data_IF_768174546339
#
_entry.id   IF_768174546339
#
_cell.length_a   1.000
_cell.length_b   1.000
_cell.length_c   1.000
_cell.angle_alpha   90.00
_cell.angle_beta   90.00
_cell.angle_gamma   90.00
#
_symmetry.space_group_name_H-M   'P 1'
#
loop_
_entity.id
_entity.type
_entity.pdbx_description
1 polymer ?
#
# COMPACT_ATOMS: atom_id res chain seq x y z
N UNK A 1 2.10 21.89 -7.70
CA UNK A 1 0.25 21.98 -8.01
C UNK A 1 0.13 23.93 -8.12
N UNK A 2 -0.38 24.05 -8.55
CA UNK A 2 -1.61 25.63 -8.82
C UNK A 2 -2.98 25.30 -8.34
N UNK A 3 -3.30 25.96 -7.24
CA UNK A 3 -4.58 26.00 -6.91
C UNK A 3 -5.25 26.91 -7.89
N UNK A 4 -6.26 26.75 -8.55
CA UNK A 4 -7.02 27.87 -9.55
C UNK A 4 -8.19 27.95 -8.87
N UNK A 5 -8.73 29.14 -9.02
CA UNK A 5 -9.85 29.91 -8.15
C UNK A 5 -10.60 30.51 -9.31
N UNK A 6 -12.06 30.49 -9.66
CA UNK A 6 -12.66 31.20 -11.16
C UNK A 6 -13.85 31.75 -10.43
N UNK A 7 -13.81 33.14 -10.26
CA UNK A 7 -14.60 34.28 -9.35
C UNK A 7 -15.79 34.71 -11.21
N UNK A 8 -17.09 35.05 -10.11
CA UNK A 8 -17.55 35.81 -11.41
C UNK A 8 -19.08 35.66 -11.29
N UNK A 9 -19.82 35.82 -12.06
CA UNK A 9 -21.38 35.79 -12.08
C UNK A 9 -21.38 34.39 -12.93
N UNK A 10 -22.29 33.45 -12.66
CA UNK A 10 -22.58 31.97 -13.54
C UNK A 10 -23.81 32.20 -13.56
N UNK A 11 -24.12 31.28 -14.35
CA UNK A 11 -25.41 30.85 -14.82
C UNK A 11 -25.23 29.51 -14.30
N UNK A 12 -26.64 28.41 -14.21
CA UNK A 12 -26.34 27.24 -13.36
C UNK A 12 -25.61 26.19 -14.43
N UNK A 13 -25.96 26.41 -15.44
CA UNK A 13 -25.30 25.73 -17.10
C UNK A 13 -24.03 25.83 -17.40
N UNK A 14 -23.44 27.18 -16.97
CA UNK A 14 -21.73 27.60 -17.06
C UNK A 14 -21.41 27.48 -15.71
N UNK A 15 -22.47 27.48 -14.68
CA UNK A 15 -21.41 26.72 -13.15
C UNK A 15 -21.34 25.61 -13.30
N UNK A 16 -22.04 24.77 -13.55
CA UNK A 16 -21.81 23.31 -14.12
C UNK A 16 -20.74 22.99 -14.91
N UNK A 17 -20.66 23.66 -16.25
CA UNK A 17 -19.84 23.06 -17.08
C UNK A 17 -17.99 23.66 -16.54
N UNK A 18 -18.23 24.71 -16.02
CA UNK A 18 -16.61 25.07 -15.41
C UNK A 18 -16.53 23.89 -14.14
N UNK A 19 -17.44 23.76 -13.31
CA UNK A 19 -17.15 22.83 -12.04
C UNK A 19 -16.56 21.23 -12.92
N UNK A 20 -17.36 20.60 -13.52
CA UNK A 20 -17.00 19.84 -14.24
C UNK A 20 -15.70 19.72 -14.90
N UNK A 21 -14.98 20.57 -15.54
CA UNK A 21 -13.99 20.92 -16.09
C UNK A 21 -12.80 21.36 -14.82
N UNK A 22 -12.99 22.17 -14.30
CA UNK A 22 -12.08 22.05 -13.27
C UNK A 22 -11.78 20.75 -12.41
N UNK A 23 -12.33 19.75 -11.62
CA UNK A 23 -13.04 18.75 -11.08
C UNK A 23 -11.94 17.91 -12.06
N UNK A 24 -12.28 17.44 -13.48
CA UNK A 24 -11.70 16.99 -14.16
C UNK A 24 -10.08 17.24 -14.35
N UNK A 25 -9.80 18.61 -14.36
CA UNK A 25 -8.38 18.73 -14.46
C UNK A 25 -7.80 18.83 -13.39
N UNK A 26 -8.45 19.11 -12.11
CA UNK A 26 -7.79 18.62 -10.85
C UNK A 26 -7.62 17.24 -10.42
N UNK A 27 -8.53 16.38 -11.03
CA UNK A 27 -8.07 14.78 -11.21
C UNK A 27 -7.23 14.40 -12.35
N UNK A 28 -6.86 15.21 -13.18
CA UNK A 28 -5.90 14.49 -13.79
C UNK A 28 -4.19 15.36 -13.37
N UNK A 29 -4.11 16.11 -12.73
CA UNK A 29 -3.09 16.76 -12.12
C UNK A 29 -2.35 16.23 -10.64
N UNK A 30 -3.58 15.54 -10.31
CA UNK A 30 -4.02 15.31 -8.86
C UNK A 30 -2.81 14.59 -8.07
N UNK A 31 -2.63 13.34 -9.24
CA UNK A 31 -2.19 12.13 -8.76
C UNK A 31 -0.36 11.56 -8.83
N UNK A 32 0.35 13.03 -9.19
CA UNK A 32 1.34 12.68 -9.85
C UNK A 32 2.42 13.44 -8.69
N UNK A 33 2.26 13.33 -7.30
CA UNK A 33 2.97 13.75 -6.44
C UNK A 33 2.27 13.18 -4.82
N UNK A 34 3.27 13.19 -4.04
CA UNK A 34 3.00 12.63 -2.84
C UNK A 34 1.79 13.49 -1.83
N UNK A 35 2.43 14.30 -2.12
CA UNK A 35 1.22 15.36 -1.23
C UNK A 35 -0.06 15.81 -1.78
N UNK A 36 0.15 15.70 -2.81
CA UNK A 36 -0.88 16.27 -4.15
C UNK A 36 -2.24 14.96 -4.03
N UNK A 37 -1.19 13.35 -3.76
CA UNK A 37 -2.66 12.48 -3.71
C UNK A 37 -3.47 12.49 -2.41
N UNK A 38 -2.79 12.95 -1.37
CA UNK A 38 -3.57 13.52 0.24
C UNK A 38 -4.14 14.67 -0.09
N UNK A 39 -4.24 16.01 -1.33
CA UNK A 39 -4.80 17.09 -1.17
C UNK A 39 -5.90 16.88 -2.32
N UNK A 40 -5.80 15.74 -2.97
CA UNK A 40 -6.52 16.17 -4.64
C UNK A 40 -8.06 15.31 -4.17
N UNK A 41 -8.42 14.36 -3.17
CA UNK A 41 -9.80 13.90 -2.63
C UNK A 41 -10.58 15.54 -1.68
N UNK A 42 -9.57 15.91 -0.82
CA UNK A 42 -10.04 16.44 0.18
C UNK A 42 -10.71 18.12 -0.75
N UNK A 43 -9.87 18.26 -2.07
CA UNK A 43 -9.97 19.80 -2.97
C UNK A 43 -11.59 19.23 -3.71
N UNK A 44 -11.79 18.09 -4.24
CA UNK A 44 -12.22 17.42 -5.05
C UNK A 44 -13.73 17.31 -4.00
N UNK A 45 -13.76 17.25 -2.69
CA UNK A 45 -14.51 16.81 -1.70
C UNK A 45 -15.14 18.52 -1.12
N UNK A 46 -14.35 19.41 -1.67
CA UNK A 46 -14.59 21.12 -1.57
C UNK A 46 -15.27 21.04 -2.27
N UNK A 47 -15.06 20.90 -4.04
CA UNK A 47 -15.98 21.31 -4.74
C UNK A 47 -17.29 20.89 -5.16
N UNK A 48 -17.90 20.03 -4.17
CA UNK A 48 -18.85 19.31 -4.20
C UNK A 48 -20.14 20.48 -3.87
N UNK A 49 -19.63 21.59 -2.70
CA UNK A 49 -20.28 22.52 -1.86
C UNK A 49 -20.51 23.69 -3.41
N UNK A 50 -19.33 23.45 -4.18
CA UNK A 50 -19.52 24.95 -5.72
C UNK A 50 -20.62 24.33 -6.46
N UNK A 51 -20.72 22.80 -6.43
CA UNK A 51 -22.03 22.32 -7.26
C UNK A 51 -23.36 22.34 -6.64
N UNK A 52 -23.35 22.20 -5.19
CA UNK A 52 -24.48 22.16 -4.53
C UNK A 52 -25.20 23.74 -4.81
N UNK A 53 -24.18 24.77 -5.19
CA UNK A 53 -24.50 26.34 -5.47
C UNK A 53 -24.79 26.42 -6.43
N UNK A 54 -24.49 25.95 -7.58
CA UNK A 54 -24.64 26.38 -9.17
C UNK A 54 -25.61 25.70 -9.39
N UNK A 55 -26.13 23.75 -8.77
CA UNK A 55 -27.56 23.41 -8.71
C UNK A 55 -28.53 24.06 -8.62
N UNK A 56 -28.58 25.19 -7.35
CA UNK A 56 -29.72 26.09 -6.94
C UNK A 56 -29.83 27.15 -7.67
N UNK A 57 -29.23 27.99 -8.92
CA UNK A 57 -29.40 28.47 -9.51
C UNK A 57 -30.02 28.44 -10.79
N UNK A 58 -30.87 29.49 -11.14
CA UNK A 58 -32.20 29.57 -11.98
C UNK A 58 -30.99 29.02 -13.91
N UNK A 59 -32.20 28.00 -14.43
CA UNK A 59 -31.70 28.38 -16.02
C UNK A 59 -31.54 29.28 -16.15
N UNK A 60 -30.37 29.64 -17.43
CA UNK A 60 -30.34 30.78 -18.34
C UNK A 60 -31.31 31.21 -19.29
N UNK A 61 -31.72 32.16 -18.87
CA UNK A 61 -32.56 32.92 -19.70
C UNK A 61 -32.68 33.86 -20.67
N UNK A 62 -32.97 34.44 -21.45
CA UNK A 62 -32.72 35.72 -22.14
C UNK A 62 -31.25 36.02 -22.61
N UNK A 63 -30.11 35.26 -22.58
CA UNK A 63 -28.94 35.30 -22.58
C UNK A 63 -29.04 35.85 -23.67
N UNK A 64 -28.07 37.09 -23.70
CA UNK A 64 -27.15 37.91 -25.40
C UNK A 64 -26.11 36.66 -25.98
N UNK A 65 -25.72 35.53 -25.21
CA UNK A 65 -24.46 34.59 -25.82
C UNK A 65 -25.63 33.05 -24.89
N UNK A 66 -24.81 32.16 -26.37
CA UNK A 66 -25.36 31.10 -25.98
C UNK A 66 -24.26 30.30 -24.40
N UNK A 67 -25.45 30.04 -23.40
CA UNK A 67 -24.82 29.61 -22.60
C UNK A 67 -23.61 28.07 -22.34
N UNK A 68 -22.67 27.93 -21.73
CA UNK A 68 -22.21 26.97 -21.97
C UNK A 68 -22.08 25.71 -21.99
N UNK A 69 -22.04 24.62 -22.22
CA UNK A 69 -22.44 23.26 -22.84
C UNK A 69 -21.69 22.72 -21.11
N UNK A 70 -22.24 21.95 -20.26
CA UNK A 70 -21.97 20.97 -19.08
C UNK A 70 -21.64 20.02 -19.75
N UNK A 71 -21.84 19.51 -20.90
CA UNK A 71 -21.31 18.15 -21.50
C UNK A 71 -21.32 16.97 -20.94
N UNK A 72 -20.22 15.66 -20.76
CA UNK A 72 -20.71 14.57 -19.66
C UNK A 72 -20.20 15.14 -18.15
N UNK A 73 -20.97 14.27 -17.77
CA UNK A 73 -20.66 14.43 -16.43
C UNK A 73 -18.96 13.67 -15.59
N UNK A 74 -18.42 14.09 -14.79
CA UNK A 74 -17.00 14.08 -14.26
C UNK A 74 -16.50 12.88 -14.58
N UNK A 75 -17.45 12.14 -13.90
CA UNK A 75 -16.43 10.25 -14.22
C UNK A 75 -16.78 9.90 -15.46
N UNK A 76 -17.20 10.54 -16.85
CA UNK A 76 -17.37 10.21 -17.51
C UNK A 76 -16.82 10.84 -18.95
N UNK A 77 -15.40 11.54 -18.48
CA UNK A 77 -14.37 12.19 -19.05
C UNK A 77 -13.20 11.73 -19.03
N UNK A 78 -12.50 11.83 -20.20
CA UNK A 78 -11.34 11.05 -20.19
C UNK A 78 -10.15 11.37 -19.03
N UNK A 79 -9.86 12.74 -18.50
CA UNK A 79 -9.03 13.02 -18.11
C UNK A 79 -9.22 13.28 -16.22
N UNK A 80 -10.63 12.83 -15.92
CA UNK A 80 -11.40 12.13 -14.17
C UNK A 80 -10.88 10.56 -14.70
N UNK A 81 -11.40 9.49 -15.67
CA UNK A 81 -11.84 8.50 -15.85
C UNK A 81 -10.37 7.95 -15.72
N UNK A 82 -9.44 8.35 -16.45
CA UNK A 82 -7.88 7.58 -16.64
C UNK A 82 -7.41 7.52 -15.54
N UNK A 83 -6.66 8.59 -14.61
CA UNK A 83 -6.16 8.91 -13.25
C UNK A 83 -6.63 7.96 -12.70
N UNK A 84 -8.27 7.78 -12.38
CA UNK A 84 -8.98 7.17 -11.54
C UNK A 84 -8.86 5.44 -11.33
N UNK A 85 -8.86 4.99 -12.49
CA UNK A 85 -8.78 3.81 -13.17
C UNK A 85 -7.38 3.37 -12.76
N UNK A 86 -6.30 4.37 -12.81
CA UNK A 86 -5.09 4.03 -12.43
C UNK A 86 -4.81 4.12 -10.69
N UNK A 87 -5.00 4.66 -10.62
CA UNK A 87 -5.10 4.76 -9.04
C UNK A 87 -5.59 3.55 -7.84
N UNK A 88 -6.96 3.82 -8.87
CA UNK A 88 -7.97 1.74 -8.47
C UNK A 88 -7.30 0.64 -8.81
N UNK A 89 -6.67 0.84 -9.43
CA UNK A 89 -5.47 -0.65 -10.21
C UNK A 89 -4.36 -0.80 -9.40
N UNK A 90 -3.47 -0.03 -8.85
CA UNK A 90 -2.51 0.55 -7.94
C UNK A 90 -2.91 0.20 -6.91
N UNK A 91 -4.05 0.63 -6.47
CA UNK A 91 -4.32 0.25 -4.77
C UNK A 91 -4.42 -1.20 -4.72
N UNK A 92 -5.56 -1.59 -5.55
CA UNK A 92 -5.66 -2.98 -6.27
C UNK A 92 -4.78 -3.91 -5.76
N UNK A 93 -3.27 -3.35 -6.67
CA UNK A 93 -2.37 -3.75 -6.48
C UNK A 93 -1.67 -4.67 -5.48
N UNK A 94 -1.10 -3.36 -4.65
CA UNK A 94 -0.74 -3.19 -3.30
C UNK A 94 -1.44 -3.94 -2.38
N UNK A 95 -2.68 -3.42 -2.29
CA UNK A 95 -3.78 -5.01 -1.34
C UNK A 95 -3.49 -6.01 -1.89
N UNK A 96 -3.64 -6.65 -3.45
CA UNK A 96 -3.41 -7.99 -3.78
C UNK A 96 -2.27 -8.51 -3.00
N UNK A 97 -0.75 -7.49 -3.30
CA UNK A 97 0.03 -8.32 -2.85
C UNK A 97 0.70 -8.25 -1.76
N UNK A 98 0.08 -7.58 -0.59
CA UNK A 98 0.14 -7.27 0.98
C UNK A 98 -0.90 -8.42 1.09
N UNK A 99 -1.64 -8.82 0.38
CA UNK A 99 -2.68 -10.38 1.40
C UNK A 99 -2.05 -11.35 0.80
N UNK A 100 -1.47 -11.59 -0.42
CA UNK A 100 -0.44 -12.17 -0.92
C UNK A 100 0.68 -12.45 -0.03
N UNK A 101 1.34 -11.92 0.62
CA UNK A 101 2.23 -11.37 1.59
C UNK A 101 1.73 -11.75 2.69
N UNK A 102 0.62 -11.59 3.57
CA UNK A 102 0.11 -12.05 4.74
C UNK A 102 -0.15 -13.80 4.32
N UNK A 103 -0.86 -14.19 3.44
CA UNK A 103 -0.76 -15.64 3.45
C UNK A 103 0.01 -16.63 2.83
N UNK A 104 1.00 -16.13 1.99
CA UNK A 104 2.59 -16.98 1.74
C UNK A 104 3.43 -16.51 2.12
N UNK A 105 3.85 -15.59 2.81
CA UNK A 105 4.78 -14.86 3.94
C UNK A 105 4.12 -15.33 4.82
N UNK A 106 3.80 -16.67 5.43
CA UNK A 106 3.85 -16.42 7.21
C UNK A 106 5.12 -16.24 7.47
N UNK A 107 4.75 -15.31 8.67
CA UNK A 107 5.97 -15.08 9.54
C UNK A 107 6.30 -15.58 9.84
N UNK A 108 8.02 -16.20 9.38
CA UNK A 108 9.27 -17.28 9.85
C UNK A 108 9.35 -16.08 11.04
N UNK A 109 8.18 -16.09 12.17
CA UNK A 109 8.93 -15.67 13.49
C UNK A 109 9.90 -16.73 13.71
N UNK A 110 11.03 -16.26 13.83
CA UNK A 110 12.23 -16.92 13.98
C UNK A 110 12.15 -18.22 14.87
N UNK A 111 12.10 -19.36 14.43
CA UNK A 111 11.29 -20.40 15.16
C UNK A 111 12.28 -20.48 16.79
N UNK A 112 11.20 -20.15 17.65
CA UNK A 112 12.40 -19.47 19.18
C UNK A 112 12.30 -20.66 19.69
N UNK A 113 13.97 -21.21 19.45
CA UNK A 113 14.35 -22.32 19.80
C UNK A 113 15.37 -21.94 20.90
N UNK A 114 14.97 -23.52 22.15
CA UNK A 114 15.87 -23.61 23.04
C UNK A 114 16.70 -24.74 23.18
N UNK A 115 17.75 -24.74 24.32
CA UNK A 115 18.65 -25.97 24.59
C UNK A 115 17.75 -27.03 24.22
N UNK A 116 18.18 -27.93 23.40
CA UNK A 116 17.96 -29.54 23.71
C UNK A 116 17.23 -29.74 21.76
N UNK A 117 16.66 -28.61 21.15
CA UNK A 117 15.70 -28.80 20.17
C UNK A 117 16.89 -29.19 19.23
N UNK A 118 15.57 -29.88 18.39
CA UNK A 118 16.36 -30.19 16.81
C UNK A 118 16.02 -29.38 16.02
N UNK A 119 16.70 -29.13 14.81
CA UNK A 119 16.66 -28.02 13.71
C UNK A 119 17.09 -28.42 12.48
N UNK A 120 16.59 -27.70 11.27
CA UNK A 120 17.18 -27.75 10.03
C UNK A 120 17.68 -26.49 9.48
N UNK A 121 18.93 -26.31 9.04
CA UNK A 121 18.76 -25.12 8.34
C UNK A 121 18.56 -25.29 6.79
N UNK A 122 17.64 -24.27 6.47
CA UNK A 122 16.89 -23.74 5.18
C UNK A 122 17.91 -23.51 4.15
N UNK A 123 18.62 -23.04 4.51
CA UNK A 123 19.90 -21.95 3.70
C UNK A 123 21.32 -22.43 4.05
N UNK A 124 21.94 -21.48 2.35
CA UNK A 124 23.03 -22.17 2.81
C UNK A 124 24.24 -21.01 3.80
N UNK A 125 25.11 -22.16 4.54
CA UNK A 125 26.10 -21.06 5.50
C UNK A 125 26.89 -20.16 4.53
N UNK A 126 26.89 -19.11 5.43
CA UNK A 126 26.60 -18.44 6.91
C UNK A 126 25.21 -18.01 7.07
N UNK A 127 24.29 -18.28 5.97
CA UNK A 127 22.92 -17.58 6.39
C UNK A 127 22.00 -19.01 6.91
N UNK A 128 21.13 -18.41 7.65
CA UNK A 128 20.63 -19.51 8.71
C UNK A 128 19.05 -19.02 8.68
N UNK A 129 17.99 -20.15 7.86
CA UNK A 129 16.67 -20.40 8.03
C UNK A 129 16.22 -21.27 9.15
N UNK A 130 16.51 -21.47 9.91
CA UNK A 130 16.46 -22.35 11.28
C UNK A 130 14.96 -22.70 11.64
N UNK A 131 14.96 -23.67 11.29
CA UNK A 131 13.42 -24.31 11.17
C UNK A 131 13.16 -25.49 12.27
N UNK A 132 12.15 -25.78 13.34
CA UNK A 132 12.45 -26.40 14.48
C UNK A 132 11.60 -27.71 13.85
N UNK A 133 12.39 -29.00 13.94
CA UNK A 133 11.86 -30.28 13.99
C UNK A 133 12.12 -31.48 14.65
N UNK A 134 10.99 -32.06 14.47
CA UNK A 134 11.58 -33.49 15.52
C UNK A 134 12.47 -33.94 15.17
N UNK A 135 13.00 -34.11 16.49
CA UNK A 135 14.78 -35.24 16.72
C UNK A 135 14.50 -36.59 15.85
N UNK A 136 13.22 -36.97 15.58
CA UNK A 136 12.87 -38.28 15.13
C UNK A 136 13.28 -38.20 13.53
N UNK A 137 12.92 -37.14 13.07
CA UNK A 137 12.72 -36.72 11.88
C UNK A 137 14.36 -37.45 11.24
N UNK A 138 14.68 -38.07 10.17
CA UNK A 138 15.92 -37.90 9.48
C UNK A 138 16.45 -36.42 8.92
N UNK A 139 15.45 -35.74 8.84
CA UNK A 139 16.23 -34.35 8.42
C UNK A 139 16.67 -33.72 9.54
N UNK A 140 17.17 -34.11 10.25
CA UNK A 140 17.70 -32.94 11.53
C UNK A 140 18.52 -33.33 11.33
N UNK A 141 19.26 -31.93 11.13
CA UNK A 141 21.00 -31.93 10.88
C UNK A 141 21.50 -31.15 12.10
N UNK A 142 21.14 -30.75 12.80
CA UNK A 142 21.25 -29.81 13.74
C UNK A 142 20.35 -29.62 15.25
N UNK A 143 21.44 -29.76 16.37
CA UNK A 143 20.79 -29.90 18.05
C UNK A 143 21.53 -29.10 18.32
N UNK A 144 20.33 -28.16 18.78
CA UNK A 144 20.66 -26.83 19.69
C UNK A 144 21.40 -27.14 21.48
N UNK A 145 22.42 -26.35 21.37
CA UNK A 145 23.54 -26.30 22.68
C UNK A 145 23.19 -25.58 23.12
N UNK A 146 23.89 -24.76 24.29
CA UNK A 146 24.84 -24.00 24.94
C UNK A 146 25.84 -23.13 24.48
N UNK A 147 26.17 -21.95 24.91
CA UNK A 147 27.13 -21.29 24.49
C UNK A 147 28.65 -21.85 24.79
N UNK A 148 28.05 -22.27 26.54
CA UNK A 148 29.59 -22.75 26.89
C UNK A 148 30.84 -23.75 26.77
N UNK A 149 29.53 -24.57 25.73
CA UNK A 149 30.00 -26.08 25.51
C UNK A 149 29.82 -26.49 24.01
N UNK A 150 29.68 -25.23 22.88
CA UNK A 150 29.75 -25.54 21.71
C UNK A 150 30.80 -26.22 21.20
N UNK A 151 30.14 -27.53 20.38
CA UNK A 151 31.04 -28.77 20.09
C UNK A 151 32.14 -28.27 18.65
N UNK A 152 33.44 -28.59 18.36
CA UNK A 152 34.17 -28.69 17.40
C UNK A 152 33.03 -28.94 16.36
N UNK A 153 32.95 -27.83 15.33
CA UNK A 153 32.16 -27.83 14.00
C UNK A 153 30.79 -27.78 14.08
N UNK A 154 30.43 -27.16 14.93
CA UNK A 154 29.24 -26.15 15.52
C UNK A 154 29.34 -24.91 14.72
N UNK A 155 28.31 -24.32 14.43
CA UNK A 155 28.13 -22.90 14.44
C UNK A 155 26.90 -22.27 15.40
N UNK A 156 26.97 -20.98 15.12
CA UNK A 156 26.59 -20.06 16.59
C UNK A 156 25.53 -19.69 15.98
N UNK A 157 24.23 -19.89 16.66
CA UNK A 157 23.11 -19.52 15.98
C UNK A 157 22.51 -18.03 16.40
N UNK A 158 22.12 -17.15 15.23
CA UNK A 158 21.52 -16.40 15.75
C UNK A 158 21.05 -15.48 16.69
N UNK A 159 21.26 -14.53 17.51
CA UNK A 159 20.06 -14.33 18.93
C UNK A 159 18.82 -14.60 18.22
N UNK A 160 18.29 -13.50 17.56
CA UNK A 160 16.99 -13.69 17.11
C UNK A 160 16.02 -14.98 16.98
N UNK A 161 16.80 -16.29 16.95
CA UNK A 161 16.68 -17.30 16.74
C UNK A 161 16.38 -17.79 18.26
N UNK A 162 16.70 -17.13 19.17
CA UNK A 162 16.82 -17.98 20.50
C UNK A 162 15.64 -17.36 21.40
N UNK A 163 14.76 -18.23 22.34
CA UNK A 163 13.62 -18.03 23.10
C UNK A 163 13.92 -16.58 24.11
N UNK A 164 15.10 -16.64 24.66
CA UNK A 164 15.75 -15.81 25.59
C UNK A 164 16.98 -15.42 24.89
N UNK A 165 17.20 -14.65 24.05
CA UNK A 165 18.33 -14.11 23.30
C UNK A 165 19.48 -14.30 23.83
N UNK A 166 19.88 -15.38 24.46
CA UNK A 166 21.16 -16.59 24.71
C UNK A 166 21.56 -16.41 23.33
N UNK A 167 23.30 -16.28 23.59
CA UNK A 167 23.87 -17.37 22.46
C UNK A 167 23.37 -18.74 22.38
N UNK A 168 24.00 -19.33 21.58
CA UNK A 168 23.32 -20.97 21.43
C UNK A 168 23.83 -21.33 20.05
N UNK A 169 24.49 -22.38 20.32
CA UNK A 169 25.36 -23.03 19.25
C UNK A 169 24.65 -24.43 18.31
N UNK A 170 24.34 -24.51 17.15
CA UNK A 170 24.11 -25.62 16.23
C UNK A 170 24.94 -26.69 16.16
N UNK A 171 24.93 -27.64 17.02
CA UNK A 171 26.10 -29.19 17.10
C UNK A 171 25.23 -29.97 16.24
N UNK A 172 25.69 -30.63 14.62
CA UNK A 172 25.77 -31.12 14.04
C UNK A 172 25.23 -32.85 14.43
N UNK A 173 23.87 -32.91 14.35
CA UNK A 173 23.65 -34.67 14.31
C UNK A 173 23.94 -35.89 13.82
N UNK A 174 24.82 -36.55 14.01
CA UNK A 174 25.22 -37.69 13.34
C UNK A 174 24.48 -38.59 12.65
#
# INVERSE_FOLDING_TARGET
MRFLKREGDFCRDCGTAFYRRMTSDTLWQGWWGPLSMVITPFTVLLNLGSRAVFRRLTAPVGAVRRPLDPGKRVLARPPALIPLLAVGLALAMVTVLAVIGLVAGGDRAAAQVSVGDCVRNNAAWPEQDIERISCSDSDSQYRVSPDDSCPAGAYVLYPDYSRDGSALCLAPVR
#
